data_IF_775790818038
#
_entry.id   IF_775790818038
#
_cell.length_a   1.000
_cell.length_b   1.000
_cell.length_c   1.000
_cell.angle_alpha   90.00
_cell.angle_beta   90.00
_cell.angle_gamma   90.00
#
_symmetry.space_group_name_H-M   'P 1'
#
loop_
_entity.id
_entity.type
_entity.pdbx_description
1 polymer ?
#
# COMPACT_ATOMS: atom_id res chain seq x y z
N UNK A 1 -64.13 15.89 18.83
CA UNK A 1 -62.51 16.34 19.13
C UNK A 1 -62.16 14.81 19.27
N UNK A 2 -61.22 14.19 18.35
CA UNK A 2 -61.01 13.03 18.50
C UNK A 2 -59.62 13.02 18.15
N UNK A 3 -58.70 12.48 19.28
CA UNK A 3 -57.29 12.13 18.78
C UNK A 3 -56.50 11.15 18.80
N UNK A 4 -56.67 10.97 17.78
CA UNK A 4 -56.05 9.80 16.99
C UNK A 4 -54.45 9.77 17.64
N UNK A 5 -54.05 8.88 18.07
CA UNK A 5 -52.56 8.67 18.72
C UNK A 5 -52.39 6.98 17.86
N UNK A 6 -51.52 7.89 17.02
CA UNK A 6 -50.57 6.66 15.78
C UNK A 6 -49.44 6.27 16.76
N UNK A 7 -49.21 5.32 17.37
CA UNK A 7 -48.02 4.78 17.39
C UNK A 7 -47.59 4.17 16.31
N UNK A 8 -46.50 5.07 15.98
CA UNK A 8 -45.35 4.41 14.66
C UNK A 8 -44.65 3.47 15.63
N UNK A 9 -44.74 2.21 15.94
CA UNK A 9 -43.70 1.34 16.20
C UNK A 9 -42.87 1.22 14.77
N UNK A 10 -41.85 2.28 14.47
CA UNK A 10 -40.58 1.68 13.85
C UNK A 10 -40.23 0.41 13.86
N UNK A 11 -40.58 -0.13 13.05
CA UNK A 11 -39.79 -2.10 12.63
C UNK A 11 -38.28 -1.47 12.19
N UNK A 12 -37.52 -1.40 13.48
CA UNK A 12 -36.09 -1.22 13.09
C UNK A 12 -36.08 -2.49 11.91
N UNK A 13 -35.53 -2.34 10.69
CA UNK A 13 -34.80 -3.09 9.58
C UNK A 13 -33.38 -3.76 10.69
N UNK A 14 -33.40 -5.11 10.63
CA UNK A 14 -32.14 -6.02 11.15
C UNK A 14 -30.85 -4.98 10.38
N UNK A 15 -30.32 -4.94 11.00
CA UNK A 15 -28.69 -4.40 10.44
C UNK A 15 -27.81 -5.65 9.78
N UNK A 16 -27.18 -5.08 8.93
CA UNK A 16 -26.67 -5.57 7.84
C UNK A 16 -25.82 -6.92 8.90
N UNK A 17 -26.16 -8.44 8.16
CA UNK A 17 -25.45 -9.31 9.12
C UNK A 17 -23.69 -9.31 9.61
N UNK A 18 -23.57 -9.76 10.32
CA UNK A 18 -21.94 -9.75 10.93
C UNK A 18 -21.61 -9.99 9.78
N UNK A 19 -19.93 -10.13 9.13
CA UNK A 19 -19.14 -11.01 8.07
C UNK A 19 -19.17 -11.90 9.29
N UNK A 20 -19.19 -12.88 8.47
CA UNK A 20 -18.22 -14.47 9.04
C UNK A 20 -16.59 -14.64 9.08
N UNK A 21 -15.91 -14.83 10.52
CA UNK A 21 -14.33 -14.44 10.50
C UNK A 21 -13.79 -15.50 9.17
N UNK A 22 -14.09 -16.37 8.36
CA UNK A 22 -13.24 -16.49 6.84
C UNK A 22 -13.17 -15.63 6.32
N UNK A 23 -14.67 -14.85 5.73
CA UNK A 23 -14.48 -13.29 4.92
C UNK A 23 -13.70 -12.45 5.92
N UNK A 24 -13.51 -11.92 6.71
CA UNK A 24 -13.02 -11.19 7.62
C UNK A 24 -11.54 -11.19 7.18
N UNK A 25 -11.11 -12.54 7.43
CA UNK A 25 -9.36 -13.16 7.42
C UNK A 25 -9.41 -12.92 5.40
N UNK A 26 -10.24 -13.09 5.07
CA UNK A 26 -9.90 -12.84 2.87
C UNK A 26 -9.81 -11.52 3.15
N UNK A 27 -10.35 -10.77 3.68
CA UNK A 27 -10.12 -9.31 3.24
C UNK A 27 -8.87 -9.02 4.31
N UNK A 28 -8.47 -9.35 5.38
CA UNK A 28 -6.99 -9.08 5.69
C UNK A 28 -6.03 -9.27 4.78
N UNK A 29 -6.25 -10.67 4.38
CA UNK A 29 -4.89 -10.81 3.44
C UNK A 29 -4.62 -10.41 2.32
N UNK A 30 -5.94 -9.77 1.58
CA UNK A 30 -6.20 -9.19 0.07
C UNK A 30 -5.30 -7.83 0.95
N UNK A 31 -5.41 -7.05 2.11
CA UNK A 31 -4.68 -6.15 2.42
C UNK A 31 -3.54 -6.01 2.82
N UNK A 32 -2.60 -7.40 3.45
CA UNK A 32 -1.64 -7.93 3.99
C UNK A 32 -0.84 -8.10 2.21
N UNK A 33 -1.37 -8.84 1.37
CA UNK A 33 -0.39 -9.14 0.44
C UNK A 33 -0.75 -7.84 -0.39
N UNK A 34 -1.42 -6.75 -0.45
CA UNK A 34 -1.19 -5.68 -1.11
C UNK A 34 0.25 -4.85 -0.86
N UNK A 35 -0.02 -4.69 0.95
CA UNK A 35 1.35 -4.22 1.52
C UNK A 35 2.73 -4.60 0.82
N UNK A 36 2.49 -6.20 0.89
CA UNK A 36 3.73 -6.81 0.22
C UNK A 36 4.23 -6.53 -1.05
N UNK A 37 3.06 -6.69 -1.69
CA UNK A 37 3.34 -6.26 -3.31
C UNK A 37 3.85 -4.87 -3.10
N UNK A 38 3.28 -4.03 -2.50
CA UNK A 38 3.68 -2.17 -2.46
C UNK A 38 5.32 -1.84 -2.47
N UNK A 39 5.45 -2.79 -0.90
CA UNK A 39 6.62 -2.86 -0.60
C UNK A 39 7.90 -3.37 -1.66
N UNK A 40 7.33 -4.45 -1.96
CA UNK A 40 8.43 -5.43 -3.41
C UNK A 40 8.40 -4.34 -4.53
N UNK A 41 6.90 -3.70 -5.30
CA UNK A 41 7.26 -2.51 -5.92
C UNK A 41 7.78 -1.40 -6.26
N UNK A 42 8.41 -0.74 -4.67
CA UNK A 42 9.18 0.34 -4.13
C UNK A 42 10.87 -0.41 -4.68
N UNK A 43 11.00 -1.51 -4.28
CA UNK A 43 12.29 -2.07 -4.05
C UNK A 43 12.53 -1.95 -5.67
N UNK A 44 11.84 -2.84 -6.92
CA UNK A 44 11.94 -2.53 -7.91
C UNK A 44 12.52 -1.47 -8.89
N UNK A 45 11.78 -0.08 -8.39
CA UNK A 45 11.51 0.80 -8.88
C UNK A 45 13.11 1.55 -8.09
N UNK A 46 13.22 1.74 -7.02
CA UNK A 46 14.44 1.80 -6.37
C UNK A 46 16.02 1.43 -6.96
N UNK A 47 15.37 -0.23 -7.09
CA UNK A 47 16.69 -0.94 -8.04
C UNK A 47 16.93 -0.42 -9.00
N UNK A 48 16.15 -0.57 -10.17
CA UNK A 48 16.09 -0.26 -11.36
C UNK A 48 16.87 1.23 -11.71
N UNK A 49 16.54 1.84 -10.66
CA UNK A 49 16.62 3.54 -11.02
C UNK A 49 17.72 3.70 -10.33
N UNK A 50 18.42 3.54 -8.84
CA UNK A 50 19.05 4.06 -8.26
C UNK A 50 20.66 2.90 -8.66
N UNK A 51 20.68 1.65 -8.18
CA UNK A 51 21.56 0.82 -7.83
C UNK A 51 21.95 -0.02 -9.48
N UNK A 52 21.02 0.45 -10.82
CA UNK A 52 21.25 0.07 -12.25
C UNK A 52 21.28 -1.62 -12.29
N UNK A 53 20.71 -2.70 -11.18
CA UNK A 53 21.01 -4.06 -10.67
C UNK A 53 20.18 -4.57 -12.09
N UNK A 54 20.77 -5.37 -12.66
CA UNK A 54 20.10 -6.35 -13.39
C UNK A 54 19.20 -7.52 -12.48
N UNK A 55 18.03 -8.08 -13.22
CA UNK A 55 16.67 -8.42 -12.66
C UNK A 55 17.41 -9.85 -11.74
N UNK A 56 17.42 -10.17 -10.56
CA UNK A 56 17.76 -11.76 -10.04
C UNK A 56 16.04 -12.08 -9.47
N UNK A 57 15.65 -13.22 -10.04
CA UNK A 57 14.74 -13.83 -9.38
C UNK A 57 14.76 -14.52 -7.87
N UNK A 58 15.63 -15.16 -7.82
CA UNK A 58 16.21 -15.11 -6.41
C UNK A 58 16.35 -14.71 -5.36
N UNK A 59 17.13 -13.13 -5.70
CA UNK A 59 16.81 -12.23 -4.81
C UNK A 59 15.90 -11.95 -4.83
N UNK A 60 14.72 -11.55 -5.56
CA UNK A 60 13.53 -11.17 -5.14
C UNK A 60 12.51 -11.95 -4.59
N UNK A 61 12.52 -13.26 -4.82
CA UNK A 61 12.03 -14.14 -4.16
C UNK A 61 11.97 -14.12 -2.59
N UNK A 62 13.40 -14.19 -2.43
CA UNK A 62 13.85 -13.69 -1.18
C UNK A 62 13.78 -13.00 -0.88
N UNK A 63 13.88 -11.63 -1.21
CA UNK A 63 13.54 -10.37 -0.64
C UNK A 63 11.95 -10.41 -0.15
N UNK A 64 10.92 -10.79 -1.11
CA UNK A 64 8.89 -11.42 -0.77
C UNK A 64 9.19 -12.23 0.44
N UNK A 65 9.80 -13.23 0.69
CA UNK A 65 9.75 -13.94 2.02
C UNK A 65 10.22 -12.90 3.06
N UNK A 66 11.15 -11.97 2.89
CA UNK A 66 11.62 -11.45 4.15
C UNK A 66 10.57 -10.42 4.36
N UNK A 67 9.69 -9.80 3.18
CA UNK A 67 8.62 -8.78 3.41
C UNK A 67 7.42 -9.13 4.18
N UNK A 68 7.40 -10.67 3.56
CA UNK A 68 5.96 -11.25 4.11
C UNK A 68 5.93 -11.94 5.53
N UNK A 69 7.60 -12.18 6.19
CA UNK A 69 7.56 -12.57 7.64
C UNK A 69 7.47 -11.10 8.26
N UNK A 70 8.40 -9.83 7.49
CA UNK A 70 7.96 -9.32 8.29
C UNK A 70 6.36 -8.70 8.82
N UNK A 71 5.36 -9.08 7.68
CA UNK A 71 4.30 -8.40 8.17
C UNK A 71 3.28 -9.40 8.77
N UNK A 72 4.01 -10.78 8.29
CA UNK A 72 3.73 -11.82 9.50
C UNK A 72 3.85 -11.54 11.06
N UNK A 73 5.02 -10.46 11.51
CA UNK A 73 5.57 -10.73 12.48
C UNK A 73 4.71 -9.17 12.39
N UNK A 74 4.33 -8.57 12.35
CA UNK A 74 3.81 -7.38 12.22
C UNK A 74 2.51 -7.32 12.97
N UNK A 75 1.71 -8.66 12.31
CA UNK A 75 0.37 -9.11 12.85
C UNK A 75 0.39 -9.71 14.16
N UNK A 76 1.81 -10.73 14.16
CA UNK A 76 1.55 -11.32 15.76
C UNK A 76 1.63 -10.04 16.93
N UNK A 77 2.44 -8.89 16.76
CA UNK A 77 2.54 -8.07 17.63
C UNK A 77 0.96 -7.03 17.92
N UNK A 78 0.37 -7.15 16.83
CA UNK A 78 -0.54 -6.40 17.16
C UNK A 78 -1.48 -7.29 16.92
N UNK A 79 -2.02 -8.61 17.15
CA UNK A 79 -2.48 -9.73 17.84
C UNK A 79 -2.25 -9.77 19.46
N UNK A 80 -0.81 -9.86 19.84
CA UNK A 80 -0.28 -9.49 21.30
C UNK A 80 -1.02 -8.05 22.28
N UNK A 81 -1.01 -6.95 21.11
CA UNK A 81 -1.89 -5.40 21.83
C UNK A 81 -2.96 -5.84 22.12
N UNK A 82 -3.59 -6.51 20.72
CA UNK A 82 -4.92 -6.46 21.22
C UNK A 82 -5.78 -7.12 22.15
N UNK A 83 -4.39 -8.01 22.41
CA UNK A 83 -4.61 -8.99 23.47
C UNK A 83 -4.92 -8.57 25.28
N UNK A 84 -3.68 -7.77 25.33
CA UNK A 84 -3.40 -7.02 26.62
C UNK A 84 -4.14 -5.86 26.35
N UNK A 85 -5.18 -5.40 25.32
CA UNK A 85 -5.81 -4.62 25.57
C UNK A 85 -7.61 -5.23 25.91
N UNK A 86 -7.47 -6.27 25.25
CA UNK A 86 -9.21 -7.14 25.35
C UNK A 86 -8.78 -7.56 27.59
N UNK A 87 -7.83 -7.96 27.75
CA UNK A 87 -7.43 -8.22 29.29
C UNK A 87 -7.81 -7.30 30.08
N UNK A 88 -7.28 -6.18 30.06
CA UNK A 88 -7.46 -4.78 30.68
C UNK A 88 -8.99 -4.29 30.49
N UNK A 89 -9.26 -4.49 29.34
CA UNK A 89 -11.35 -3.88 29.08
C UNK A 89 -11.82 -5.48 30.40
N UNK A 90 -11.35 -6.72 30.04
CA UNK A 90 -12.14 -7.65 30.38
C UNK A 90 -12.15 -7.51 32.15
N UNK A 91 -10.86 -7.20 32.67
CA UNK A 91 -10.59 -7.47 34.24
C UNK A 91 -11.31 -5.62 34.56
N UNK A 92 -11.74 -4.56 34.20
CA UNK A 92 -11.92 -3.39 34.47
C UNK A 92 -13.27 -3.82 34.35
N UNK A 93 -14.80 -4.58 33.60
CA UNK A 93 -15.68 -4.69 33.00
C UNK A 93 -16.34 -5.04 34.71
N UNK A 94 -17.04 -4.16 35.35
CA UNK A 94 -17.64 -4.85 36.35
C UNK A 94 -18.82 -5.96 36.13
N UNK A 95 -19.42 -6.05 37.68
CA UNK A 95 -20.92 -7.03 37.40
C UNK A 95 -21.55 -6.02 37.21
N UNK A 96 -22.59 -6.15 36.59
CA UNK A 96 -23.86 -4.79 36.59
C UNK A 96 -24.14 -4.85 34.81
N UNK A 97 -25.53 -4.33 34.87
CA UNK A 97 -26.28 -3.89 34.05
C UNK A 97 -26.38 -2.42 33.07
N UNK A 98 -25.65 -1.91 33.14
CA UNK A 98 -25.48 -0.48 32.98
C UNK A 98 -25.18 -0.69 31.48
N UNK A 99 -25.49 0.17 30.56
CA UNK A 99 -25.48 0.21 29.42
C UNK A 99 -23.43 0.54 28.88
N UNK A 100 -23.08 1.04 29.64
CA UNK A 100 -21.77 1.05 29.34
C UNK A 100 -20.86 -0.30 29.90
N UNK A 101 -21.53 -0.97 30.57
CA UNK A 101 -20.95 -2.18 30.68
C UNK A 101 -21.20 -3.26 29.69
N UNK A 102 -22.56 -3.00 29.00
CA UNK A 102 -22.40 -3.62 27.72
C UNK A 102 -21.73 -3.15 26.73
N UNK A 103 -21.45 -1.81 26.85
CA UNK A 103 -20.49 -1.70 25.44
C UNK A 103 -18.90 -2.03 25.69
N UNK A 104 -18.73 -2.46 26.86
CA UNK A 104 -17.43 -2.72 27.11
C UNK A 104 -17.43 -4.18 26.94
N UNK A 105 -17.80 -4.77 27.19
CA UNK A 105 -17.95 -6.40 26.83
C UNK A 105 -18.31 -6.93 25.40
N UNK A 106 -18.79 -5.87 24.90
CA UNK A 106 -18.67 -6.01 23.39
C UNK A 106 -17.71 -5.55 22.75
N UNK A 107 -17.35 -4.68 22.78
CA UNK A 107 -15.99 -4.52 22.82
C UNK A 107 -14.35 -5.03 23.27
N UNK A 108 -14.85 -5.97 24.21
CA UNK A 108 -13.86 -6.91 24.34
C UNK A 108 -14.18 -8.38 23.49
N UNK A 109 -15.97 -8.58 22.80
CA UNK A 109 -15.52 -9.63 21.89
C UNK A 109 -15.00 -8.80 20.76
N UNK A 110 -15.45 -8.08 20.34
CA UNK A 110 -14.81 -7.42 18.80
C UNK A 110 -13.21 -7.12 18.92
N UNK A 111 -12.33 -7.06 20.23
CA UNK A 111 -11.04 -7.12 20.28
C UNK A 111 -10.42 -8.89 20.06
N UNK A 112 -11.49 -9.58 20.75
CA UNK A 112 -11.17 -11.12 20.55
C UNK A 112 -11.21 -11.20 19.17
N UNK A 113 -11.82 -11.05 18.32
CA UNK A 113 -12.49 -11.25 16.36
C UNK A 113 -11.57 -10.67 15.63
N UNK A 114 -10.81 -9.54 16.42
CA UNK A 114 -9.13 -8.93 15.96
C UNK A 114 -8.50 -9.55 15.78
N UNK A 115 -8.09 -9.82 17.14
CA UNK A 115 -6.83 -10.92 17.93
C UNK A 115 -6.55 -12.23 16.57
N UNK A 116 -7.62 -13.06 16.67
CA UNK A 116 -7.78 -13.67 15.67
C UNK A 116 -7.69 -13.91 14.26
N UNK A 117 -7.94 -12.43 13.95
CA UNK A 117 -7.95 -12.03 12.82
C UNK A 117 -6.32 -11.83 12.37
N UNK A 118 -5.70 -11.17 13.07
CA UNK A 118 -4.21 -11.25 12.85
C UNK A 118 -3.41 -12.59 13.27
N UNK A 119 -3.83 -13.43 13.84
CA UNK A 119 -2.95 -14.44 14.39
C UNK A 119 -3.60 -15.05 12.90
N UNK A 120 -4.55 -15.62 12.42
CA UNK A 120 -4.67 -16.14 10.95
C UNK A 120 -4.09 -15.71 9.80
N UNK A 121 -4.03 -14.18 10.09
CA UNK A 121 -2.92 -13.54 8.83
C UNK A 121 -1.60 -13.85 8.44
N UNK A 122 -1.52 -14.02 10.07
CA UNK A 122 0.46 -14.19 10.48
C UNK A 122 0.58 -15.69 9.91
N UNK A 123 -0.21 -16.73 10.25
CA UNK A 123 0.19 -17.72 9.86
C UNK A 123 0.05 -18.21 8.52
N UNK A 124 -0.90 -17.24 7.91
CA UNK A 124 -1.09 -17.44 6.12
C UNK A 124 -0.09 -16.87 5.49
N UNK A 125 0.31 -15.55 5.88
CA UNK A 125 1.14 -14.91 5.60
C UNK A 125 2.63 -16.04 5.53
N UNK A 126 3.08 -16.90 6.41
CA UNK A 126 4.20 -17.54 6.36
C UNK A 126 3.15 -18.76 5.71
N UNK A 127 2.85 -19.90 5.57
CA UNK A 127 2.14 -20.60 4.58
C UNK A 127 2.66 -19.99 3.12
N UNK A 128 2.43 -19.15 2.72
CA UNK A 128 2.71 -18.10 1.78
C UNK A 128 4.55 -18.52 1.25
N UNK A 129 5.16 -17.95 2.13
CA UNK A 129 6.15 -17.78 2.06
C UNK A 129 7.38 -19.17 2.07
N UNK A 130 6.45 -20.17 2.38
CA UNK A 130 7.27 -20.96 2.29
C UNK A 130 6.25 -21.85 0.95
N UNK A 131 6.01 -21.32 0.08
CA UNK A 131 5.24 -21.44 -0.91
C UNK A 131 6.13 -20.92 -2.55
N UNK A 132 7.20 -21.45 -3.08
CA UNK A 132 7.72 -21.01 -3.93
C UNK A 132 6.97 -20.48 -5.62
N UNK A 133 5.37 -21.42 -5.40
CA UNK A 133 5.06 -20.76 -6.60
C UNK A 133 4.32 -19.36 -6.42
N UNK A 134 3.73 -19.62 -5.19
CA UNK A 134 2.92 -18.06 -4.69
C UNK A 134 3.89 -16.87 -4.40
N UNK A 135 5.26 -17.12 -3.79
CA UNK A 135 6.14 -16.36 -3.72
C UNK A 135 6.24 -15.15 -5.26
N UNK A 136 6.71 -16.37 -6.28
CA UNK A 136 7.21 -15.88 -7.13
C UNK A 136 6.01 -15.24 -7.99
N UNK A 137 4.67 -15.70 -8.01
CA UNK A 137 3.48 -15.34 -8.63
C UNK A 137 3.23 -13.49 -8.02
N UNK A 138 3.70 -13.68 -6.90
CA UNK A 138 3.48 -11.99 -5.86
C UNK A 138 4.89 -11.07 -6.22
N UNK A 139 5.76 -11.40 -6.74
CA UNK A 139 7.39 -11.13 -6.92
C UNK A 139 7.09 -10.39 -8.58
N UNK A 140 6.66 -11.40 -9.19
CA UNK A 140 6.38 -11.22 -10.63
C UNK A 140 4.93 -10.31 -10.91
N UNK A 141 3.69 -9.90 -10.05
CA UNK A 141 2.71 -8.70 -10.08
C UNK A 141 3.84 -7.34 -9.60
N UNK A 142 4.66 -7.81 -8.83
CA UNK A 142 5.66 -6.33 -7.79
C UNK A 142 6.47 -6.14 -8.97
N UNK A 143 6.92 -6.38 -10.02
CA UNK A 143 7.58 -5.94 -10.75
C UNK A 143 6.92 -5.62 -11.61
N UNK A 144 5.58 -6.30 -12.64
CA UNK A 144 4.66 -5.69 -13.50
C UNK A 144 4.07 -4.30 -13.05
N UNK A 145 3.51 -4.30 -11.91
CA UNK A 145 3.27 -2.98 -11.07
C UNK A 145 4.86 -1.69 -11.52
N UNK A 146 5.36 -2.38 -11.12
CA UNK A 146 6.82 -1.10 -11.11
C UNK A 146 7.02 -1.19 -12.46
N UNK A 147 7.28 -1.51 -12.90
CA UNK A 147 7.70 -1.33 -14.42
C UNK A 147 6.39 -0.42 -15.10
N UNK A 148 5.10 -0.31 -14.74
CA UNK A 148 4.48 0.16 -15.72
C UNK A 148 4.19 1.51 -14.92
N UNK A 149 4.36 1.39 -13.34
CA UNK A 149 4.92 2.81 -12.88
C UNK A 149 5.71 3.78 -13.30
N UNK A 150 7.14 3.06 -13.91
CA UNK A 150 8.11 3.23 -14.13
C UNK A 150 7.93 4.18 -15.73
N UNK A 151 7.02 3.28 -16.17
CA UNK A 151 6.51 3.92 -18.13
C UNK A 151 5.83 4.81 -18.24
N UNK A 152 5.18 5.01 -17.09
CA UNK A 152 3.84 6.19 -16.69
C UNK A 152 4.49 7.46 -16.56
N UNK A 153 5.54 7.29 -15.54
CA UNK A 153 6.35 8.53 -14.83
C UNK A 153 6.73 9.10 -16.20
N UNK A 154 7.50 8.23 -16.73
CA UNK A 154 8.18 8.50 -18.33
C UNK A 154 7.68 9.43 -18.63
N UNK A 155 6.34 8.72 -19.44
CA UNK A 155 5.56 9.17 -20.36
C UNK A 155 5.19 10.77 -19.63
N UNK A 156 5.01 10.61 -18.81
CA UNK A 156 4.67 11.46 -18.11
C UNK A 156 5.48 13.14 -18.20
N UNK A 157 6.52 12.58 -18.07
CA UNK A 157 8.28 13.72 -17.83
C UNK A 157 8.15 14.02 -19.77
N UNK A 158 7.89 13.15 -20.62
CA UNK A 158 8.36 13.19 -21.77
C UNK A 158 7.29 14.40 -22.56
N UNK A 159 6.08 14.28 -22.19
CA UNK A 159 4.82 14.75 -22.18
C UNK A 159 5.05 16.64 -21.86
N UNK A 160 5.31 16.32 -20.54
CA UNK A 160 6.16 17.88 -19.75
C UNK A 160 7.00 18.80 -20.86
N UNK A 161 8.18 17.75 -21.05
CA UNK A 161 9.18 18.49 -21.71
C UNK A 161 8.92 18.87 -23.28
N UNK A 162 7.54 18.10 -23.80
CA UNK A 162 6.85 18.75 -25.09
C UNK A 162 6.85 19.82 -25.34
N UNK A 163 7.30 20.51 -26.16
CA UNK A 163 7.60 22.34 -26.68
C UNK A 163 6.54 21.94 -27.67
N UNK A 164 5.31 22.53 -27.30
CA UNK A 164 4.52 22.81 -28.14
C UNK A 164 4.90 23.78 -29.02
N UNK A 165 4.84 23.70 -30.93
CA UNK A 165 5.22 24.82 -31.79
C UNK A 165 3.99 25.60 -31.98
N UNK A 166 2.80 25.49 -31.88
CA UNK A 166 1.30 26.51 -31.57
C UNK A 166 1.01 27.64 -30.62
N UNK A 167 2.38 26.90 -29.30
CA UNK A 167 1.73 28.00 -28.22
C UNK A 167 2.43 29.34 -28.67
N UNK A 168 1.73 30.56 -28.57
CA UNK A 168 1.84 31.85 -28.47
C UNK A 168 3.60 32.31 -27.90
N UNK A 169 4.24 32.27 -28.47
CA UNK A 169 5.61 33.20 -28.06
C UNK A 169 6.58 31.72 -28.35
N UNK A 170 6.28 30.95 -29.16
CA UNK A 170 7.38 29.68 -29.22
C UNK A 170 8.68 30.19 -29.81
N UNK A 171 8.65 31.11 -30.91
CA UNK A 171 9.30 31.02 -32.24
C UNK A 171 10.49 32.13 -31.32
N UNK A 172 9.83 33.27 -30.37
CA UNK A 172 10.56 34.06 -29.67
C UNK A 172 11.45 33.05 -28.74
N UNK A 173 10.91 32.15 -27.83
CA UNK A 173 11.77 31.15 -27.13
C UNK A 173 12.71 29.80 -27.94
N UNK A 174 12.18 29.52 -28.47
CA UNK A 174 13.48 28.85 -29.51
C UNK A 174 13.97 29.80 -29.73
N UNK A 175 14.52 31.24 -30.54
CA UNK A 175 15.43 31.93 -30.81
C UNK A 175 16.13 32.13 -29.70
N UNK A 176 15.46 32.48 -28.75
CA UNK A 176 16.12 32.44 -27.19
C UNK A 176 17.33 31.46 -26.85
N UNK A 177 16.83 29.91 -27.00
CA UNK A 177 17.09 28.88 -26.88
C UNK A 177 18.56 28.65 -27.46
N UNK A 178 18.37 28.62 -28.93
CA UNK A 178 19.38 28.62 -29.86
C UNK A 178 20.48 29.49 -29.86
N UNK A 179 20.07 30.98 -29.81
CA UNK A 179 21.28 31.34 -28.86
C UNK A 179 21.90 30.98 -28.49
N UNK A 180 21.24 30.48 -26.92
CA UNK A 180 21.91 30.24 -25.53
C UNK A 180 23.38 28.88 -26.06
N UNK A 181 22.40 27.93 -26.72
CA UNK A 181 23.05 26.50 -27.15
C UNK A 181 24.64 27.69 -28.18
N UNK A 182 24.37 28.29 -28.98
CA UNK A 182 25.73 28.21 -29.80
C UNK A 182 26.63 29.11 -28.62
N UNK A 183 26.07 30.04 -27.74
CA UNK A 183 26.84 31.13 -27.22
C UNK A 183 27.51 30.10 -26.00
N UNK A 184 27.10 29.80 -25.55
CA UNK A 184 27.21 28.50 -24.13
C UNK A 184 27.90 27.86 -24.44
N UNK A 185 26.96 26.37 -24.56
CA UNK A 185 27.00 24.96 -24.64
C UNK A 185 28.09 24.76 -25.97
N UNK A 186 28.09 25.16 -27.12
CA UNK A 186 28.96 24.81 -28.53
C UNK A 186 30.17 25.93 -27.66
N UNK A 187 30.56 27.10 -27.62
CA UNK A 187 31.90 27.86 -27.05
C UNK A 187 32.55 27.27 -25.80
N UNK A 188 32.03 26.29 -24.82
CA UNK A 188 32.33 25.60 -23.84
C UNK A 188 33.16 24.10 -24.67
N UNK A 189 32.20 23.57 -25.19
CA UNK A 189 32.72 22.50 -26.36
C UNK A 189 34.15 22.84 -26.73
N UNK A 190 33.67 23.73 -27.76
CA UNK A 190 35.15 24.05 -28.14
C UNK A 190 36.32 24.78 -27.65
N UNK A 191 36.05 24.72 -26.29
CA UNK A 191 37.33 25.41 -25.39
C UNK A 191 37.87 24.01 -24.62
N UNK A 192 37.01 22.72 -24.44
CA UNK A 192 37.42 21.56 -24.41
C UNK A 192 37.93 20.66 -25.38
N UNK A 193 37.58 20.74 -26.62
CA UNK A 193 38.63 20.06 -27.58
C UNK A 193 39.92 20.80 -27.56
N UNK A 194 39.78 22.13 -27.46
CA UNK A 194 41.54 22.05 -27.72
C UNK A 194 42.44 21.99 -26.68
N UNK A 195 41.78 21.47 -25.68
CA UNK A 195 42.61 21.23 -24.76
C UNK A 195 42.95 19.47 -24.68
N UNK A 196 42.91 19.03 -25.21
CA UNK A 196 42.86 17.40 -25.66
C UNK A 196 43.91 17.09 -26.64
N UNK A 197 44.40 18.24 -27.28
CA UNK A 197 45.54 18.48 -28.54
C UNK A 197 46.35 18.86 -27.71
#
# INVERSE_FOLDING_TARGET
>A
MENGSHNAEGTAAPGPPTPSTGRIVDEGMLIALSAVRMALKNRFIVGALRDHRDYDPDQYAALARQELHEVARQNDEDSTRVERLGSYLSRTTGAGKSRELENKRRDVVRLGRRRTLHDHVAERLREISDDDEQVSAIVQKAREDALQEITEALAARLLAQRVDPRQPGYEAARAARMRAVGKVDLAALAKKTRHTD
#
